data_IF_025086794077
#
_entry.id   IF_025086794077
#
_cell.length_a   1.000
_cell.length_b   1.000
_cell.length_c   1.000
_cell.angle_alpha   90.00
_cell.angle_beta   90.00
_cell.angle_gamma   90.00
#
_symmetry.space_group_name_H-M   'P 1'
#
loop_
_entity.id
_entity.type
_entity.pdbx_description
1 polymer ?
#
# COMPACT_ATOMS: atom_id res chain seq x y z
N UNK A 1 -51.35 -7.21 49.66
CA UNK A 1 -51.05 -6.17 50.33
C UNK A 1 -49.30 -6.67 50.84
N UNK A 2 -48.32 -6.00 50.66
CA UNK A 2 -47.42 -6.10 51.16
C UNK A 2 -45.75 -6.33 51.15
N UNK A 3 -45.02 -6.25 50.23
CA UNK A 3 -43.66 -6.57 49.78
C UNK A 3 -43.04 -7.00 51.01
N UNK A 4 -41.85 -7.23 50.67
CA UNK A 4 -40.63 -8.15 51.38
C UNK A 4 -39.81 -8.26 50.57
N UNK A 5 -38.26 -7.24 50.66
CA UNK A 5 -37.90 -7.16 50.05
C UNK A 5 -36.38 -8.59 50.47
N UNK A 6 -35.70 -8.95 49.32
CA UNK A 6 -34.65 -9.90 49.95
C UNK A 6 -33.50 -9.48 48.85
N UNK A 7 -32.47 -8.92 48.78
CA UNK A 7 -31.54 -8.32 48.14
C UNK A 7 -30.52 -10.04 47.97
N UNK A 8 -30.50 -10.05 46.25
CA UNK A 8 -29.62 -11.35 46.24
C UNK A 8 -28.38 -10.44 45.63
N UNK A 9 -27.21 -10.38 45.56
CA UNK A 9 -25.90 -9.55 44.79
C UNK A 9 -25.76 -10.29 43.77
N UNK A 10 -26.17 -10.26 42.46
CA UNK A 10 -26.05 -10.72 41.13
C UNK A 10 -24.16 -9.77 40.95
N UNK A 11 -23.30 -10.35 41.33
CA UNK A 11 -22.04 -10.19 40.71
C UNK A 11 -21.54 -10.38 39.03
N UNK A 12 -21.84 -9.52 38.56
CA UNK A 12 -21.91 -9.39 36.75
C UNK A 12 -20.52 -9.59 36.84
N UNK A 13 -19.69 -10.34 36.46
CA UNK A 13 -17.91 -10.31 35.98
C UNK A 13 -17.99 -9.92 34.41
N UNK A 14 -17.78 -8.84 34.42
CA UNK A 14 -17.76 -7.88 33.35
C UNK A 14 -16.23 -8.47 32.42
N UNK A 15 -16.54 -9.86 31.65
CA UNK A 15 -15.58 -10.47 30.91
C UNK A 15 -15.60 -9.73 29.30
N UNK A 16 -14.00 -8.39 29.86
CA UNK A 16 -13.77 -7.60 28.59
C UNK A 16 -13.11 -8.63 27.30
N UNK A 17 -13.75 -8.43 25.84
CA UNK A 17 -13.00 -9.14 24.89
C UNK A 17 -11.86 -8.45 24.73
N UNK A 18 -10.60 -9.29 24.91
CA UNK A 18 -9.17 -8.67 24.34
C UNK A 18 -9.49 -8.79 23.05
N UNK A 19 -9.42 -7.65 22.23
CA UNK A 19 -9.34 -7.97 20.15
C UNK A 19 -8.07 -7.64 20.31
N UNK A 20 -7.57 -8.64 20.21
CA UNK A 20 -5.93 -8.88 19.68
C UNK A 20 -6.36 -8.22 18.47
N UNK A 21 -5.77 -7.27 17.97
CA UNK A 21 -5.94 -6.70 16.74
C UNK A 21 -4.37 -7.09 15.99
N UNK A 22 -5.14 -7.83 15.07
CA UNK A 22 -3.57 -8.23 14.07
C UNK A 22 -3.46 -7.35 13.32
N UNK A 23 -2.08 -6.62 13.63
CA UNK A 23 -1.66 -5.76 12.61
C UNK A 23 -0.99 -6.44 11.42
N UNK A 24 -1.47 -5.53 10.26
CA UNK A 24 -1.03 -6.22 9.15
C UNK A 24 0.70 -6.19 8.72
N UNK A 25 1.13 -7.60 8.93
CA UNK A 25 2.53 -6.99 8.55
C UNK A 25 2.77 -6.91 7.55
N UNK A 26 3.63 -5.65 8.00
CA UNK A 26 4.70 -4.82 6.56
C UNK A 26 5.14 -5.65 5.62
N UNK A 27 4.67 -6.72 4.95
CA UNK A 27 5.61 -7.20 3.39
C UNK A 27 6.42 -6.40 3.31
N UNK A 28 7.34 -6.73 3.56
CA UNK A 28 8.47 -5.92 2.90
C UNK A 28 8.56 -6.32 0.92
N UNK A 29 7.63 -5.53 0.27
CA UNK A 29 7.16 -6.02 -0.90
C UNK A 29 8.62 -5.97 -1.93
N UNK A 30 9.25 -6.87 -2.09
CA UNK A 30 10.51 -6.39 -2.94
C UNK A 30 10.36 -5.89 -4.24
N UNK A 31 11.63 -5.41 -4.68
CA UNK A 31 11.68 -4.58 -5.47
C UNK A 31 11.76 -4.66 -6.79
N UNK A 32 11.82 -6.12 -6.94
CA UNK A 32 11.37 -7.05 -8.46
C UNK A 32 9.79 -7.33 -8.58
N UNK A 33 9.98 -6.69 -9.99
CA UNK A 33 8.21 -7.29 -10.45
C UNK A 33 8.49 -8.06 -11.71
N UNK A 34 7.83 -9.04 -12.08
CA UNK A 34 7.67 -10.16 -13.26
C UNK A 34 7.16 -9.20 -14.48
N UNK A 35 6.33 -7.99 -13.77
CA UNK A 35 5.37 -7.82 -15.15
C UNK A 35 4.79 -6.14 -15.11
N UNK A 36 4.18 -5.35 -15.97
CA UNK A 36 3.59 -4.07 -15.46
C UNK A 36 2.75 -3.81 -14.66
N UNK A 37 1.20 -5.19 -15.35
CA UNK A 37 0.33 -5.72 -14.31
C UNK A 37 0.36 -5.93 -12.78
N UNK A 38 1.48 -6.67 -12.42
CA UNK A 38 2.04 -6.62 -10.97
C UNK A 38 2.40 -5.45 -10.77
N UNK A 39 3.58 -4.37 -10.94
CA UNK A 39 3.92 -3.33 -10.71
C UNK A 39 3.01 -2.31 -10.80
N UNK A 40 1.70 -2.52 -11.63
CA UNK A 40 0.34 -1.35 -11.31
C UNK A 40 -0.28 -1.37 -10.00
N UNK A 41 -0.36 -2.13 -9.14
CA UNK A 41 -1.31 -2.93 -8.12
C UNK A 41 -0.91 -2.01 -7.32
N UNK A 42 0.63 -1.92 -6.71
CA UNK A 42 1.32 -1.15 -6.26
C UNK A 42 1.51 0.13 -6.58
N UNK A 43 2.22 0.83 -7.78
CA UNK A 43 2.11 2.11 -8.49
C UNK A 43 1.39 2.16 -9.89
N UNK A 44 -0.19 2.53 -9.52
CA UNK A 44 -0.81 2.49 -10.23
C UNK A 44 -0.64 3.30 -11.93
N UNK A 45 0.27 4.18 -11.71
CA UNK A 45 0.42 5.22 -12.52
C UNK A 45 2.20 5.07 -13.12
N UNK A 46 3.13 3.69 -12.43
CA UNK A 46 3.60 3.21 -12.79
C UNK A 46 5.05 4.23 -11.82
N UNK A 47 6.44 3.47 -12.06
CA UNK A 47 7.51 4.49 -11.27
C UNK A 47 8.45 5.38 -12.35
N UNK A 48 9.54 6.04 -11.81
CA UNK A 48 9.86 6.69 -12.88
C UNK A 48 11.49 7.02 -11.82
N UNK A 49 12.62 7.13 -12.09
CA UNK A 49 13.81 7.19 -12.07
C UNK A 49 13.64 8.82 -11.46
N UNK A 50 13.36 9.60 -11.78
CA UNK A 50 13.96 11.07 -11.34
C UNK A 50 12.11 11.63 -11.54
N UNK A 51 11.92 13.11 -10.74
CA UNK A 51 10.86 13.97 -11.10
C UNK A 51 10.71 14.56 -12.09
N UNK A 52 12.04 14.69 -13.31
CA UNK A 52 11.88 15.36 -14.49
C UNK A 52 11.15 14.36 -15.81
N UNK A 53 11.63 12.89 -14.84
CA UNK A 53 11.04 11.77 -15.62
C UNK A 53 9.19 11.79 -15.71
N UNK A 54 8.91 11.64 -14.67
CA UNK A 54 7.57 11.85 -13.95
C UNK A 54 6.69 13.18 -14.67
N UNK A 55 7.56 14.04 -14.86
CA UNK A 55 7.01 15.39 -15.11
C UNK A 55 6.74 15.09 -16.85
N UNK A 56 8.30 14.31 -17.47
CA UNK A 56 7.64 14.14 -18.83
C UNK A 56 5.99 13.30 -18.71
N UNK A 57 6.20 12.25 -18.47
CA UNK A 57 5.03 11.70 -18.23
C UNK A 57 3.91 12.32 -18.36
N UNK A 58 3.09 13.08 -17.18
CA UNK A 58 2.35 14.54 -17.05
C UNK A 58 2.24 14.72 -18.43
N UNK A 59 3.06 15.68 -18.94
CA UNK A 59 2.83 16.13 -20.09
C UNK A 59 2.80 15.76 -21.18
N UNK A 60 2.89 14.58 -21.75
CA UNK A 60 2.19 13.27 -22.73
C UNK A 60 1.11 12.91 -22.30
N UNK A 61 0.67 14.03 -21.33
CA UNK A 61 -0.78 13.27 -21.28
C UNK A 61 -1.15 11.53 -20.06
N UNK A 62 -0.37 10.97 -19.39
CA UNK A 62 0.12 10.04 -18.68
C UNK A 62 -0.15 10.28 -17.21
N UNK A 63 -0.85 9.80 -16.31
CA UNK A 63 -0.38 9.86 -14.87
C UNK A 63 0.81 10.27 -14.32
N UNK A 64 0.84 10.89 -12.91
CA UNK A 64 2.07 10.56 -12.43
C UNK A 64 3.21 9.72 -12.25
N UNK A 65 3.96 8.94 -12.79
CA UNK A 65 4.59 7.92 -11.70
C UNK A 65 5.23 8.87 -10.59
N UNK A 66 5.40 7.44 -9.88
CA UNK A 66 5.76 7.55 -8.32
C UNK A 66 7.36 7.39 -8.63
N UNK A 67 7.46 8.65 -7.50
CA UNK A 67 9.56 9.15 -7.29
C UNK A 67 9.53 9.11 -5.93
N UNK A 68 8.75 8.63 -5.25
CA UNK A 68 10.05 8.02 -4.11
C UNK A 68 10.90 7.12 -3.55
N UNK A 69 11.66 7.24 -2.50
CA UNK A 69 12.80 6.39 -2.50
C UNK A 69 12.33 5.27 -3.09
N UNK A 70 11.29 4.12 -2.61
CA UNK A 70 10.96 2.87 -2.83
C UNK A 70 10.90 2.59 -4.50
N UNK A 71 10.14 3.52 -4.91
CA UNK A 71 9.91 3.83 -6.24
C UNK A 71 10.71 3.98 -6.99
N UNK A 72 12.16 5.03 -7.15
CA UNK A 72 13.50 4.53 -7.45
C UNK A 72 13.65 3.55 -7.38
N UNK A 73 14.11 2.54 -6.27
CA UNK A 73 14.82 1.29 -6.24
C UNK A 73 14.11 0.26 -7.57
N UNK A 74 12.29 0.66 -7.16
CA UNK A 74 11.44 -0.23 -8.27
C UNK A 74 12.18 -0.21 -9.35
N UNK A 75 12.25 1.37 -9.98
CA UNK A 75 12.50 1.12 -11.19
C UNK A 75 13.97 0.78 -11.35
N UNK A 76 15.03 0.81 -10.89
CA UNK A 76 15.91 0.64 -11.44
C UNK A 76 16.58 -1.21 -10.91
N UNK A 77 15.42 -1.61 -10.43
CA UNK A 77 15.38 -3.27 -10.10
C UNK A 77 14.59 -3.82 -11.10
N UNK A 78 13.98 -2.95 -12.50
CA UNK A 78 13.31 -3.69 -13.37
C UNK A 78 13.41 -2.95 -14.73
N UNK A 79 14.06 -2.07 -14.83
CA UNK A 79 14.06 -0.36 -16.29
C UNK A 79 14.76 -1.37 -17.04
N UNK A 80 15.56 -2.64 -17.34
CA UNK A 80 16.19 -2.97 -18.15
C UNK A 80 14.65 -4.28 -19.20
N UNK A 81 13.73 -4.18 -18.05
CA UNK A 81 12.66 -5.35 -18.53
C UNK A 81 11.20 -4.20 -18.62
N UNK A 82 11.00 -3.60 -17.70
CA UNK A 82 9.72 -2.84 -17.96
C UNK A 82 9.63 -1.29 -18.53
N UNK A 83 10.63 -0.44 -18.64
CA UNK A 83 10.96 0.69 -19.22
C UNK A 83 12.30 0.04 -20.51
N UNK A 84 10.81 0.16 -21.67
CA UNK A 84 11.17 -0.65 -23.47
C UNK A 84 11.86 0.63 -24.04
N UNK A 85 11.25 1.90 -23.80
CA UNK A 85 11.72 3.18 -24.47
C UNK A 85 12.61 3.71 -23.93
N UNK A 86 12.96 3.76 -23.02
CA UNK A 86 14.08 3.98 -21.94
C UNK A 86 14.28 5.63 -21.50
N UNK A 87 13.03 6.06 -21.74
CA UNK A 87 12.28 7.58 -21.39
C UNK A 87 12.88 7.80 -19.39
N UNK A 88 12.93 7.45 -18.67
CA UNK A 88 13.26 7.16 -17.59
C UNK A 88 12.10 6.94 -16.79
N UNK A 89 11.36 6.25 -17.10
CA UNK A 89 9.61 5.99 -16.38
C UNK A 89 9.78 4.34 -16.91
N UNK A 90 9.06 3.51 -16.01
CA UNK A 90 8.38 1.78 -16.37
C UNK A 90 7.37 1.89 -15.91
N UNK A 91 6.38 1.48 -17.04
CA UNK A 91 4.98 1.02 -17.22
C UNK A 91 3.54 2.21 -16.35
N UNK A 92 4.45 3.35 -17.17
CA UNK A 92 3.67 4.94 -17.37
C UNK A 92 2.47 4.53 -17.77
N UNK A 93 1.11 4.77 -17.27
CA UNK A 93 -0.43 4.50 -17.78
C UNK A 93 -1.01 6.04 -17.65
#
# INVERSE_FOLDING_TARGET
>A
MNRRFAAALAAVALSMPVTVALAPAADAAGTYYSSCTKLAKVYPHGVAKSATAAARQVRAGYGRPSTTTRAKKVYWANYKRLDRDRDGTACER
#
